data_IF_613082144450
#
_entry.id   IF_613082144450
#
_cell.length_a   1.000
_cell.length_b   1.000
_cell.length_c   1.000
_cell.angle_alpha   90.00
_cell.angle_beta   90.00
_cell.angle_gamma   90.00
#
_symmetry.space_group_name_H-M   'P 1'
#
loop_
_entity.id
_entity.type
_entity.pdbx_description
1 polymer ?
#
# COMPACT_ATOMS: atom_id res chain seq x y z
N UNK A 1 -61.71 34.41 1.63
CA UNK A 1 -61.04 35.28 1.02
C UNK A 1 -60.27 35.79 1.78
N UNK A 2 -59.08 35.30 2.68
CA UNK A 2 -57.96 35.80 2.30
C UNK A 2 -57.46 36.93 2.76
N UNK A 3 -56.83 37.25 4.06
CA UNK A 3 -55.25 37.12 4.01
C UNK A 3 -54.70 36.80 4.91
N UNK A 4 -53.68 35.68 5.00
CA UNK A 4 -52.52 35.23 5.97
C UNK A 4 -51.35 36.56 5.14
N UNK A 5 -51.19 37.14 6.47
CA UNK A 5 -49.52 37.82 6.32
C UNK A 5 -48.72 36.96 7.47
N UNK A 6 -47.72 37.22 7.04
CA UNK A 6 -46.57 36.14 8.23
C UNK A 6 -45.98 37.28 8.63
N UNK A 7 -45.38 37.16 9.96
CA UNK A 7 -45.06 38.45 10.73
C UNK A 7 -43.92 37.46 12.04
N UNK A 8 -43.06 36.08 11.47
CA UNK A 8 -41.72 36.52 12.41
C UNK A 8 -40.96 37.50 12.62
N UNK A 9 -41.12 37.98 13.78
CA UNK A 9 -39.56 38.71 14.06
C UNK A 9 -40.10 39.58 15.58
N UNK A 10 -38.79 39.01 16.31
CA UNK A 10 -38.66 39.80 17.37
C UNK A 10 -39.77 39.89 18.58
N UNK A 11 -39.41 38.55 19.59
CA UNK A 11 -39.91 38.99 21.25
C UNK A 11 -39.09 37.45 21.60
N UNK A 12 -38.51 37.71 21.93
CA UNK A 12 -37.71 36.51 23.34
C UNK A 12 -38.54 35.64 24.20
N UNK A 13 -39.23 34.50 23.26
CA UNK A 13 -40.22 33.66 23.91
C UNK A 13 -39.02 33.04 24.85
N UNK A 14 -39.41 32.89 26.13
CA UNK A 14 -39.21 31.80 27.03
C UNK A 14 -39.90 30.74 27.20
N UNK A 15 -39.09 29.55 26.71
CA UNK A 15 -39.90 28.04 26.49
C UNK A 15 -40.06 27.53 25.14
N UNK A 16 -38.81 27.24 24.72
CA UNK A 16 -39.10 26.37 24.02
C UNK A 16 -37.80 25.63 24.05
N UNK A 17 -36.85 25.04 25.57
CA UNK A 17 -35.88 24.11 25.33
C UNK A 17 -36.85 22.91 24.92
N UNK A 18 -36.42 22.73 23.63
CA UNK A 18 -36.84 21.22 23.03
C UNK A 18 -36.14 20.46 21.56
N UNK A 19 -35.11 22.37 21.48
CA UNK A 19 -34.00 21.13 20.31
C UNK A 19 -32.64 21.58 20.85
N UNK A 20 -32.67 20.85 21.98
CA UNK A 20 -31.51 20.55 22.26
C UNK A 20 -30.94 19.12 21.25
N UNK A 21 -29.71 19.38 20.27
CA UNK A 21 -29.01 18.66 19.37
C UNK A 21 -29.75 17.43 19.35
N UNK A 22 -30.64 16.79 18.55
CA UNK A 22 -31.25 15.21 18.28
C UNK A 22 -30.19 14.69 17.82
N UNK A 23 -28.75 15.20 18.86
CA UNK A 23 -27.97 13.24 18.75
C UNK A 23 -28.79 12.46 19.10
N UNK A 24 -29.07 11.57 18.15
CA UNK A 24 -30.16 10.11 18.87
C UNK A 24 -29.00 10.01 20.59
N UNK A 25 -30.17 9.65 21.22
CA UNK A 25 -30.08 9.05 22.40
C UNK A 25 -29.82 7.45 21.61
N UNK A 26 -28.11 7.06 21.60
CA UNK A 26 -27.89 6.01 21.15
C UNK A 26 -27.35 4.87 22.23
N UNK A 27 -29.16 4.31 22.94
CA UNK A 27 -28.30 3.14 23.79
C UNK A 27 -28.39 1.97 22.80
N UNK A 28 -26.70 2.06 22.13
CA UNK A 28 -26.57 0.97 20.65
C UNK A 28 -25.76 -0.23 21.88
N UNK A 29 -27.01 -1.38 21.82
CA UNK A 29 -26.22 -2.50 21.90
C UNK A 29 -25.78 -3.25 20.38
N UNK A 30 -24.02 -3.60 20.03
CA UNK A 30 -23.62 -4.14 19.54
C UNK A 30 -22.90 -5.59 19.99
N UNK A 31 -23.08 -6.74 19.08
CA UNK A 31 -23.03 -8.16 19.42
C UNK A 31 -22.55 -8.56 18.41
N UNK A 32 -21.22 -8.97 18.00
CA UNK A 32 -20.69 -9.82 16.68
C UNK A 32 -20.76 -8.80 15.63
N UNK A 33 -20.18 -7.54 15.82
CA UNK A 33 -19.25 -6.45 14.84
C UNK A 33 -17.93 -6.91 14.55
N UNK A 34 -17.77 -7.84 13.72
CA UNK A 34 -16.96 -8.11 12.80
C UNK A 34 -16.49 -6.72 12.22
N UNK A 35 -15.24 -6.08 12.84
CA UNK A 35 -14.99 -4.82 12.74
C UNK A 35 -14.25 -4.33 11.71
N UNK A 36 -12.92 -3.20 11.21
CA UNK A 36 -12.89 -3.01 10.26
C UNK A 36 -11.39 -3.88 9.87
N UNK A 37 -11.61 -5.10 8.81
CA UNK A 37 -10.23 -5.42 8.61
C UNK A 37 -9.78 -5.01 7.50
N UNK A 38 -8.13 -4.52 7.55
CA UNK A 38 -7.66 -3.93 6.48
C UNK A 38 -6.33 -4.91 6.22
N UNK A 39 -5.95 -5.44 5.27
CA UNK A 39 -4.65 -5.73 4.89
C UNK A 39 -4.22 -5.12 3.91
N UNK A 40 -2.52 -4.93 3.67
CA UNK A 40 -2.20 -4.90 2.73
C UNK A 40 -0.70 -5.24 2.33
N UNK A 41 -0.82 -6.11 1.44
CA UNK A 41 0.30 -6.62 0.06
C UNK A 41 1.89 -6.03 -0.55
N UNK A 42 1.25 -4.59 -0.25
CA UNK A 42 2.49 -3.46 -1.01
C UNK A 42 3.60 -3.89 -0.97
N UNK A 43 4.51 -3.85 -2.16
CA UNK A 43 5.82 -4.17 -2.28
C UNK A 43 6.26 -2.74 -2.75
N UNK A 44 7.64 -3.33 -2.88
CA UNK A 44 8.52 -1.87 -2.36
C UNK A 44 8.77 -1.37 -3.87
N UNK A 45 9.67 0.06 -3.91
CA UNK A 45 10.06 0.46 -5.31
C UNK A 45 11.38 0.03 -5.43
N UNK A 46 12.30 -0.37 -6.66
CA UNK A 46 13.33 -0.49 -6.76
C UNK A 46 14.03 0.57 -7.52
N UNK A 47 14.82 1.23 -7.74
CA UNK A 47 15.62 1.89 -8.55
C UNK A 47 16.76 1.27 -8.75
N UNK A 48 17.55 1.20 -9.86
CA UNK A 48 18.63 0.86 -10.48
C UNK A 48 19.26 2.22 -10.90
N UNK A 49 20.53 2.33 -10.21
CA UNK A 49 21.72 3.23 -11.75
C UNK A 49 21.93 2.46 -12.31
N UNK A 50 23.16 2.57 -13.14
CA UNK A 50 24.51 2.56 -13.59
C UNK A 50 24.82 0.91 -13.42
N UNK A 51 24.45 0.13 -14.26
CA UNK A 51 24.97 -1.25 -14.24
C UNK A 51 25.88 -1.73 -15.23
N UNK A 52 27.06 -0.98 -14.81
CA UNK A 52 28.20 -1.03 -15.42
C UNK A 52 28.54 -2.88 -15.31
N UNK A 53 29.19 -3.67 -16.23
CA UNK A 53 29.56 -5.07 -16.50
C UNK A 53 31.34 -4.74 -16.12
N UNK A 54 32.28 -3.04 -15.86
CA UNK A 54 33.08 -2.79 -15.98
C UNK A 54 33.76 -3.36 -17.52
N UNK A 55 35.25 -2.83 -17.39
CA UNK A 55 35.89 -2.85 -18.95
C UNK A 55 36.44 -3.60 -18.84
N UNK A 56 35.63 -5.28 -19.38
CA UNK A 56 35.91 -6.21 -19.41
C UNK A 56 36.38 -6.49 -21.00
N UNK A 57 37.99 -5.76 -21.31
CA UNK A 57 38.60 -6.55 -22.47
C UNK A 57 38.41 -7.93 -22.37
N UNK A 58 38.60 -8.94 -23.20
CA UNK A 58 38.93 -10.55 -23.16
C UNK A 58 40.69 -10.36 -22.70
N UNK A 59 40.86 -11.44 -23.36
CA UNK A 59 42.82 -11.93 -23.45
C UNK A 59 43.33 -10.83 -24.57
N UNK A 60 44.26 -10.32 -24.22
CA UNK A 60 45.20 -9.40 -24.85
C UNK A 60 46.57 -10.33 -25.31
N UNK A 61 47.07 -10.59 -26.02
CA UNK A 61 48.05 -11.55 -26.47
C UNK A 61 49.03 -11.06 -27.41
N UNK A 62 50.06 -10.55 -27.08
CA UNK A 62 51.20 -10.04 -27.87
C UNK A 62 52.65 -11.18 -28.40
N UNK A 63 52.39 -11.10 -29.85
CA UNK A 63 53.54 -12.49 -29.93
C UNK A 63 54.06 -11.57 -30.72
N UNK A 64 55.83 -12.05 -30.21
CA UNK A 64 57.18 -11.48 -31.14
C UNK A 64 57.36 -12.23 -32.18
N UNK A 65 58.28 -11.85 -32.55
CA UNK A 65 59.67 -13.01 -33.65
C UNK A 65 59.05 -14.15 -33.05
N UNK A 66 58.63 -15.04 -34.14
CA UNK A 66 58.87 -16.55 -33.63
C UNK A 66 59.71 -17.39 -34.69
N UNK A 67 60.06 -18.97 -34.01
CA UNK A 67 60.51 -19.54 -34.92
C UNK A 67 60.42 -21.01 -34.85
N UNK A 68 59.72 -21.93 -35.59
CA UNK A 68 59.43 -23.79 -35.28
C UNK A 68 57.63 -23.68 -35.36
N UNK A 69 57.53 -24.24 -34.81
CA UNK A 69 55.92 -24.65 -34.91
C UNK A 69 55.52 -23.47 -33.25
N UNK A 70 54.54 -22.73 -33.97
CA UNK A 70 53.69 -21.56 -32.43
C UNK A 70 52.05 -21.94 -32.23
N UNK A 71 51.91 -22.44 -31.40
CA UNK A 71 50.72 -22.30 -31.10
C UNK A 71 50.26 -20.95 -29.97
N UNK A 72 48.80 -20.97 -30.44
CA UNK A 72 48.71 -19.33 -29.63
C UNK A 72 47.46 -19.83 -29.14
N UNK A 73 46.63 -19.98 -27.75
CA UNK A 73 45.16 -19.85 -27.60
C UNK A 73 45.13 -18.91 -26.32
N UNK A 74 43.89 -18.14 -27.03
CA UNK A 74 43.85 -16.85 -26.69
C UNK A 74 42.46 -17.32 -25.47
N UNK A 75 42.05 -19.18 -25.20
CA UNK A 75 41.01 -19.52 -24.19
C UNK A 75 39.53 -18.59 -24.52
N UNK A 76 38.72 -19.27 -23.92
CA UNK A 76 37.40 -18.48 -23.83
C UNK A 76 37.27 -17.87 -22.74
N UNK A 77 36.69 -16.56 -22.86
CA UNK A 77 36.42 -15.46 -22.11
C UNK A 77 34.72 -15.33 -22.26
N UNK A 78 34.53 -15.41 -20.97
CA UNK A 78 32.79 -14.96 -20.53
C UNK A 78 32.95 -13.67 -19.86
N UNK A 79 32.14 -12.89 -19.98
CA UNK A 79 31.54 -11.90 -19.15
C UNK A 79 30.36 -11.57 -18.82
N UNK A 80 29.70 -11.52 -17.45
CA UNK A 80 28.09 -12.45 -17.13
C UNK A 80 28.11 -10.84 -16.30
N UNK A 81 27.03 -9.96 -16.46
CA UNK A 81 26.57 -9.61 -14.93
C UNK A 81 25.11 -9.41 -15.38
N UNK A 82 24.94 -10.21 -14.01
CA UNK A 82 23.44 -11.02 -13.62
C UNK A 82 22.84 -9.87 -12.83
N UNK A 83 21.54 -9.47 -12.65
CA UNK A 83 21.03 -8.60 -11.68
C UNK A 83 19.76 -9.40 -11.22
N UNK A 84 19.58 -9.85 -9.95
CA UNK A 84 17.98 -10.02 -9.89
C UNK A 84 17.36 -9.20 -8.99
N UNK A 85 16.28 -8.30 -9.49
CA UNK A 85 15.89 -7.59 -8.81
C UNK A 85 14.09 -8.02 -8.70
N UNK A 86 13.54 -8.09 -7.23
CA UNK A 86 12.76 -8.23 -7.12
C UNK A 86 11.92 -6.91 -5.71
N UNK A 87 10.99 -6.26 -6.02
CA UNK A 87 9.63 -5.75 -5.19
C UNK A 87 9.24 -6.18 -4.96
N UNK A 88 8.64 -7.87 -4.82
CA UNK A 88 7.82 -8.33 -4.38
C UNK A 88 7.17 -7.78 -3.25
N UNK A 89 5.73 -7.71 -3.23
CA UNK A 89 4.82 -7.58 -2.12
C UNK A 89 4.37 -9.19 -1.72
N UNK A 90 3.99 -8.96 -0.20
CA UNK A 90 4.34 -10.26 0.33
C UNK A 90 2.11 -10.64 0.16
N UNK A 91 1.97 -11.74 0.90
CA UNK A 91 0.72 -12.04 1.22
C UNK A 91 -0.32 -11.47 2.10
N UNK A 92 -1.08 -10.40 1.79
CA UNK A 92 -1.84 -9.83 2.91
C UNK A 92 -3.41 -10.46 3.08
N UNK A 93 -3.72 -10.85 4.47
CA UNK A 93 -4.94 -11.84 4.93
C UNK A 93 -5.41 -10.19 5.95
N UNK A 94 -6.43 -10.58 5.80
CA UNK A 94 -7.90 -9.59 6.83
C UNK A 94 -8.51 -10.42 7.37
N UNK A 95 -9.29 -10.79 8.18
CA UNK A 95 -10.31 -11.41 8.91
C UNK A 95 -10.97 -9.77 9.79
N UNK A 96 -12.30 -9.97 10.05
CA UNK A 96 -13.39 -9.22 10.12
C UNK A 96 -13.93 -9.80 11.04
N UNK A 97 -14.16 -11.46 11.56
CA UNK A 97 -14.75 -12.08 11.91
C UNK A 97 -15.99 -11.75 12.85
N UNK A 98 -16.94 -11.67 13.44
CA UNK A 98 -17.38 -11.45 14.28
C UNK A 98 -18.15 -12.30 15.53
N UNK A 99 -17.77 -13.64 14.84
CA UNK A 99 -18.12 -14.82 15.80
C UNK A 99 -19.54 -15.26 16.13
N UNK A 100 -19.62 -16.20 16.46
CA UNK A 100 -21.01 -17.03 17.08
C UNK A 100 -21.04 -16.87 18.10
N UNK A 101 -23.04 -16.65 19.00
CA UNK A 101 -23.22 -16.88 19.94
C UNK A 101 -22.98 -15.14 20.90
N UNK A 102 -23.29 -14.33 19.71
CA UNK A 102 -22.99 -12.97 20.30
C UNK A 102 -24.35 -12.62 20.85
N UNK A 103 -24.51 -12.04 22.00
CA UNK A 103 -25.65 -11.59 22.71
C UNK A 103 -25.49 -9.94 23.51
N UNK A 104 -26.36 -9.08 23.13
CA UNK A 104 -26.51 -7.79 23.18
C UNK A 104 -27.50 -7.04 24.10
N UNK A 105 -27.67 -6.06 25.15
CA UNK A 105 -28.89 -5.83 25.34
C UNK A 105 -28.45 -4.39 26.02
N UNK A 106 -28.93 -3.25 25.67
CA UNK A 106 -29.36 -1.94 26.41
C UNK A 106 -30.39 -2.18 27.64
N UNK A 107 -29.79 -1.04 28.75
CA UNK A 107 -30.49 -0.87 30.13
C UNK A 107 -30.98 0.36 30.37
#
# INVERSE_FOLDING_TARGET
>A
MENRVKGLVAGTFAGLVGTAQVAAQEDIAAAGNGGTATASANGGAVAVGDVNSGGNAGNAIGVGDTWGNVAVDGGAVANSTSLSITADGGTAIADASGGDYNIAFVS
#
